data_IF_909947961397
#
_entry.id   IF_909947961397
#
_cell.length_a   1.000
_cell.length_b   1.000
_cell.length_c   1.000
_cell.angle_alpha   90.00
_cell.angle_beta   90.00
_cell.angle_gamma   90.00
#
_symmetry.space_group_name_H-M   'P 1'
#
loop_
_entity.id
_entity.type
_entity.pdbx_description
1 polymer ?
#
# COMPACT_ATOMS: atom_id res chain seq x y z
N UNK A 1 5.37 -63.15 12.66
CA UNK A 1 6.37 -62.00 11.71
C UNK A 1 6.86 -61.98 10.74
N UNK A 2 6.21 -61.05 9.69
CA UNK A 2 6.32 -60.96 8.44
C UNK A 2 7.00 -59.43 8.07
N UNK A 3 8.01 -59.37 8.03
CA UNK A 3 9.01 -58.20 7.70
C UNK A 3 8.42 -57.57 6.26
N UNK A 4 7.34 -56.55 6.45
CA UNK A 4 7.16 -55.69 5.02
C UNK A 4 8.04 -55.59 4.75
N UNK A 5 9.15 -55.66 3.45
CA UNK A 5 9.69 -54.85 2.17
C UNK A 5 9.09 -53.47 1.79
N UNK A 6 9.00 -52.12 2.13
CA UNK A 6 8.74 -51.38 1.91
C UNK A 6 9.30 -50.76 0.56
N UNK A 7 8.75 -51.12 -0.24
CA UNK A 7 9.01 -51.10 -1.76
C UNK A 7 9.11 -49.28 -2.21
N UNK A 8 10.32 -49.14 -2.44
CA UNK A 8 10.82 -47.83 -2.79
C UNK A 8 10.14 -47.29 -4.14
N UNK A 9 9.16 -45.90 -4.17
CA UNK A 9 8.46 -46.02 -5.27
C UNK A 9 9.85 -45.66 -6.17
N UNK A 10 9.42 -46.27 -7.65
CA UNK A 10 10.14 -45.93 -8.48
C UNK A 10 10.57 -44.64 -9.11
N UNK A 11 11.37 -44.23 -9.24
CA UNK A 11 12.10 -42.81 -9.77
C UNK A 11 11.23 -42.40 -10.94
N UNK A 12 10.17 -41.06 -10.07
CA UNK A 12 9.15 -40.61 -10.91
C UNK A 12 9.45 -40.37 -12.30
N UNK A 13 8.88 -41.11 -13.39
CA UNK A 13 9.06 -41.00 -14.54
C UNK A 13 9.39 -39.85 -15.15
N UNK A 14 10.68 -39.29 -16.02
CA UNK A 14 10.75 -38.27 -16.52
C UNK A 14 9.83 -37.94 -17.45
N UNK A 15 8.93 -36.69 -16.80
CA UNK A 15 8.21 -35.88 -17.52
C UNK A 15 8.51 -35.06 -18.40
N UNK A 16 8.72 -35.40 -19.94
CA UNK A 16 9.09 -35.46 -20.48
C UNK A 16 9.05 -33.82 -20.59
N UNK A 17 9.48 -32.41 -20.54
CA UNK A 17 9.81 -31.20 -20.53
C UNK A 17 9.49 -31.00 -22.18
N UNK A 18 8.25 -30.08 -22.57
CA UNK A 18 7.89 -29.52 -24.03
C UNK A 18 9.45 -28.95 -23.94
N UNK A 19 10.33 -28.97 -25.32
CA UNK A 19 11.27 -28.18 -25.93
C UNK A 19 12.76 -28.26 -25.08
N UNK A 20 13.16 -29.70 -25.46
CA UNK A 20 14.49 -29.76 -25.32
C UNK A 20 14.76 -30.03 -26.73
N UNK A 21 16.11 -29.09 -27.30
CA UNK A 21 17.21 -29.99 -27.70
C UNK A 21 17.97 -30.42 -27.24
N UNK A 22 18.80 -31.52 -26.47
CA UNK A 22 19.16 -32.08 -25.80
C UNK A 22 20.91 -31.65 -26.66
N UNK A 23 21.15 -30.40 -26.43
CA UNK A 23 22.32 -29.42 -26.73
C UNK A 23 23.51 -31.06 -27.37
N UNK A 24 24.15 -30.72 -28.80
CA UNK A 24 25.03 -31.70 -29.39
C UNK A 24 24.78 -33.56 -29.66
N UNK A 25 23.11 -33.92 -29.57
CA UNK A 25 22.85 -35.19 -29.79
C UNK A 25 22.45 -35.07 -31.16
N UNK A 26 22.41 -34.31 -32.23
CA UNK A 26 22.61 -33.75 -33.44
C UNK A 26 23.60 -33.27 -33.97
N UNK A 27 23.77 -33.41 -34.73
CA UNK A 27 25.03 -32.81 -35.42
C UNK A 27 25.03 -31.17 -35.59
N UNK A 28 23.71 -31.25 -36.73
CA UNK A 28 23.14 -29.97 -37.02
C UNK A 28 22.82 -28.99 -35.67
N UNK A 29 22.94 -29.38 -34.54
CA UNK A 29 22.77 -28.14 -33.19
C UNK A 29 24.35 -27.57 -32.61
N UNK A 30 23.54 -26.49 -32.98
CA UNK A 30 24.78 -25.45 -32.82
C UNK A 30 24.63 -24.45 -31.61
N UNK A 31 23.35 -24.27 -31.34
CA UNK A 31 22.78 -23.62 -30.00
C UNK A 31 22.36 -24.75 -29.21
N UNK A 32 22.71 -23.49 -27.95
CA UNK A 32 23.03 -24.04 -26.39
C UNK A 32 20.88 -23.93 -26.18
N UNK A 33 20.63 -23.03 -26.57
CA UNK A 33 19.46 -23.05 -26.08
C UNK A 33 18.46 -23.00 -27.25
N UNK A 34 16.61 -23.78 -27.07
CA UNK A 34 15.72 -23.84 -28.00
C UNK A 34 14.83 -23.42 -27.15
N UNK A 35 13.11 -23.61 -28.34
CA UNK A 35 11.98 -23.29 -27.73
C UNK A 35 11.40 -21.63 -28.19
N UNK A 36 12.25 -20.92 -28.89
CA UNK A 36 12.01 -19.80 -29.62
C UNK A 36 13.10 -19.84 -30.55
N UNK A 37 12.26 -18.41 -31.86
CA UNK A 37 13.33 -18.34 -33.15
C UNK A 37 14.85 -17.66 -32.87
N UNK A 38 15.08 -17.99 -32.02
CA UNK A 38 16.49 -17.06 -31.56
C UNK A 38 17.49 -18.22 -32.25
N UNK A 39 17.39 -19.49 -32.00
CA UNK A 39 18.82 -20.32 -32.54
C UNK A 39 18.45 -20.39 -33.76
N UNK A 40 17.33 -20.44 -34.31
CA UNK A 40 17.41 -19.85 -35.85
C UNK A 40 18.03 -19.07 -36.60
N UNK A 41 17.74 -17.36 -35.91
CA UNK A 41 18.27 -16.69 -36.01
C UNK A 41 19.71 -16.43 -36.04
N UNK A 42 19.90 -17.03 -34.76
CA UNK A 42 21.63 -17.74 -34.36
C UNK A 42 22.45 -18.40 -35.06
N UNK A 43 21.93 -19.17 -35.99
CA UNK A 43 22.46 -19.71 -37.29
C UNK A 43 22.34 -21.43 -37.15
N UNK A 44 21.58 -21.72 -36.14
CA UNK A 44 21.34 -23.31 -35.61
C UNK A 44 20.37 -23.59 -36.99
N UNK A 45 20.38 -24.80 -38.03
CA UNK A 45 19.51 -25.06 -38.44
C UNK A 45 19.00 -26.67 -38.29
N UNK A 46 19.17 -27.35 -37.00
CA UNK A 46 18.48 -28.56 -36.92
C UNK A 46 17.13 -27.98 -36.77
N UNK A 47 16.37 -29.21 -36.69
CA UNK A 47 15.06 -29.22 -36.94
C UNK A 47 14.23 -28.63 -36.01
N UNK A 48 14.90 -28.75 -34.90
CA UNK A 48 13.77 -28.09 -33.37
C UNK A 48 13.97 -26.31 -33.45
N UNK A 49 15.30 -26.19 -34.51
CA UNK A 49 14.95 -24.38 -34.16
C UNK A 49 14.33 -23.94 -35.52
N UNK A 50 14.66 -24.87 -36.63
CA UNK A 50 13.35 -24.59 -38.06
C UNK A 50 12.19 -24.68 -37.56
N UNK A 51 11.67 -25.66 -36.80
CA UNK A 51 10.46 -25.82 -36.26
C UNK A 51 9.80 -24.39 -35.40
N UNK A 52 10.74 -23.90 -34.54
CA UNK A 52 10.53 -22.63 -33.72
C UNK A 52 10.41 -21.42 -34.69
N UNK A 53 11.09 -21.20 -35.62
CA UNK A 53 10.83 -20.54 -36.72
C UNK A 53 9.52 -20.37 -37.35
N UNK A 54 9.18 -21.54 -38.07
CA UNK A 54 8.04 -22.04 -38.62
C UNK A 54 6.64 -21.57 -37.70
N UNK A 55 7.08 -21.50 -36.25
CA UNK A 55 5.57 -21.03 -35.74
C UNK A 55 5.68 -19.97 -35.81
N UNK A 56 7.25 -19.29 -35.13
CA UNK A 56 6.97 -17.69 -35.15
C UNK A 56 6.22 -17.10 -36.23
N UNK A 57 7.39 -17.19 -37.24
CA UNK A 57 6.91 -16.44 -38.62
C UNK A 57 5.05 -17.14 -38.70
N UNK A 58 4.36 -18.15 -38.85
CA UNK A 58 3.09 -18.19 -38.96
C UNK A 58 2.60 -17.50 -37.95
N UNK A 59 3.04 -16.98 -36.70
CA UNK A 59 2.23 -16.34 -35.94
C UNK A 59 2.14 -14.90 -36.29
N UNK A 60 3.36 -14.36 -36.40
CA UNK A 60 3.93 -13.31 -37.40
C UNK A 60 2.44 -12.97 -38.72
N UNK A 61 2.88 -13.52 -39.62
CA UNK A 61 2.02 -13.13 -40.74
C UNK A 61 0.43 -13.42 -40.08
N UNK A 62 -0.12 -14.25 -39.43
CA UNK A 62 -1.47 -14.02 -38.71
C UNK A 62 -2.16 -13.22 -38.17
N UNK A 63 -1.11 -11.66 -37.44
CA UNK A 63 -0.83 -10.69 -36.62
C UNK A 63 -1.05 -11.16 -35.17
N UNK A 64 -0.39 -12.52 -34.58
CA UNK A 64 -1.03 -13.21 -33.53
C UNK A 64 0.62 -13.10 -32.72
N UNK A 65 1.45 -12.92 -33.18
CA UNK A 65 2.39 -12.42 -32.10
C UNK A 65 2.55 -11.14 -31.48
N UNK A 66 2.45 -11.51 -30.04
CA UNK A 66 2.70 -11.01 -28.81
C UNK A 66 3.52 -10.13 -29.09
N UNK A 67 3.36 -8.64 -28.57
CA UNK A 67 4.26 -7.49 -28.94
C UNK A 67 5.22 -7.48 -27.92
N UNK A 68 6.56 -7.17 -28.16
CA UNK A 68 7.52 -7.13 -27.56
C UNK A 68 7.56 -6.26 -26.46
N UNK A 69 6.90 -4.68 -26.59
CA UNK A 69 7.00 -4.30 -25.61
C UNK A 69 5.19 -3.41 -25.68
N UNK A 70 4.87 -3.38 -24.86
CA UNK A 70 3.30 -2.57 -24.51
C UNK A 70 2.95 -1.49 -23.60
N UNK A 71 2.30 -0.83 -24.27
CA UNK A 71 2.16 0.70 -23.32
C UNK A 71 1.82 0.27 -21.65
N UNK A 72 2.80 0.88 -20.67
CA UNK A 72 2.59 0.66 -19.54
C UNK A 72 1.38 1.35 -18.72
N UNK A 73 0.83 2.49 -19.39
CA UNK A 73 -0.74 2.30 -18.86
C UNK A 73 -1.42 1.55 -17.34
N UNK A 74 -1.43 0.54 -18.49
CA UNK A 74 -2.39 -0.66 -17.71
C UNK A 74 -1.39 -0.62 -16.08
N UNK A 75 -0.27 -1.07 -16.70
CA UNK A 75 1.22 -1.53 -15.55
C UNK A 75 1.25 -0.56 -14.40
N UNK A 76 1.13 0.47 -14.69
CA UNK A 76 0.73 2.38 -14.05
C UNK A 76 0.26 2.47 -13.04
N UNK A 77 -1.35 1.86 -13.80
CA UNK A 77 -2.48 1.59 -12.81
C UNK A 77 -2.60 0.96 -11.77
N UNK A 78 -2.20 -0.37 -12.41
CA UNK A 78 -2.02 -1.80 -11.14
C UNK A 78 -0.94 -1.22 -10.11
N UNK A 79 0.35 -1.03 -10.27
CA UNK A 79 0.63 -0.88 -9.13
C UNK A 79 0.26 0.71 -8.21
N UNK A 80 -0.18 1.62 -8.81
CA UNK A 80 -0.59 2.96 -8.05
C UNK A 80 -1.92 2.19 -7.16
N UNK A 81 -2.71 1.79 -7.85
CA UNK A 81 -3.66 0.89 -7.48
C UNK A 81 -2.74 0.04 -5.75
N UNK A 82 -2.19 -1.15 -6.28
CA UNK A 82 -1.58 -1.47 -5.19
C UNK A 82 -1.36 -0.39 -3.35
N UNK A 83 -0.66 0.27 -4.31
CA UNK A 83 -0.37 1.29 -3.51
C UNK A 83 -1.04 2.40 -2.88
N UNK A 84 -2.38 2.05 -3.19
CA UNK A 84 -3.74 2.50 -2.47
C UNK A 84 -4.29 1.55 -1.88
N UNK A 85 -4.03 0.31 -1.91
CA UNK A 85 -4.38 -0.10 -0.39
C UNK A 85 -3.15 -0.30 0.25
N UNK A 86 -2.39 0.02 0.21
CA UNK A 86 -1.04 -0.24 1.41
C UNK A 86 0.18 -1.19 0.75
N UNK A 87 0.08 -1.75 -0.12
CA UNK A 87 1.12 -2.77 -0.19
C UNK A 87 2.43 -1.64 -0.85
N UNK A 88 3.16 -1.53 -0.15
CA UNK A 88 4.97 -1.29 -0.86
C UNK A 88 5.64 -1.85 -2.07
N UNK A 89 6.43 -1.11 -2.45
CA UNK A 89 6.80 -1.14 -3.89
C UNK A 89 8.12 -2.07 -3.49
N UNK A 90 8.40 -2.88 -2.31
CA UNK A 90 9.18 -3.50 -1.79
C UNK A 90 8.35 -5.02 -1.87
N UNK A 91 7.38 -4.69 -1.27
CA UNK A 91 6.16 -5.87 -1.50
C UNK A 91 5.65 -6.82 -2.99
N UNK A 92 5.44 -5.78 -3.48
CA UNK A 92 4.90 -5.71 -5.19
C UNK A 92 5.82 -6.74 -5.95
N UNK A 93 7.58 -5.61 -5.16
CA UNK A 93 8.43 -6.57 -6.35
C UNK A 93 8.74 -7.61 -5.33
N UNK A 94 8.52 -8.46 -4.67
CA UNK A 94 8.92 -9.52 -3.69
C UNK A 94 7.71 -10.52 -4.68
N UNK A 95 6.57 -9.80 -4.93
CA UNK A 95 5.34 -11.02 -5.06
C UNK A 95 5.22 -11.39 -7.00
N UNK A 96 5.91 -9.82 -7.39
CA UNK A 96 6.68 -9.73 -9.11
C UNK A 96 7.88 -11.05 -9.02
N UNK A 97 8.50 -10.76 -8.48
CA UNK A 97 10.02 -11.16 -8.73
C UNK A 97 10.90 -10.17 -9.17
N UNK A 98 10.71 -8.72 -9.04
CA UNK A 98 11.31 -7.88 -9.34
C UNK A 98 12.21 -7.01 -8.04
N UNK A 99 13.07 -6.17 -8.23
CA UNK A 99 13.44 -5.06 -7.18
C UNK A 99 12.08 -3.99 -6.90
N UNK A 100 12.34 -3.56 -5.71
CA UNK A 100 12.24 -2.42 -5.95
C UNK A 100 11.71 -1.32 -6.58
N UNK A 101 13.43 -0.92 -6.35
CA UNK A 101 13.76 0.16 -7.55
C UNK A 101 13.25 -0.24 -8.72
N UNK A 102 12.82 -0.99 -9.18
CA UNK A 102 12.30 -1.60 -10.83
C UNK A 102 11.13 -1.72 -10.87
N UNK A 103 9.96 -1.51 -9.64
CA UNK A 103 8.78 -1.20 -9.72
C UNK A 103 8.75 0.22 -9.76
N UNK A 104 9.30 1.09 -8.95
CA UNK A 104 9.51 2.38 -9.05
C UNK A 104 9.82 3.08 -9.88
N UNK A 105 10.64 2.60 -10.87
CA UNK A 105 11.03 2.96 -11.83
C UNK A 105 10.51 2.93 -13.40
N UNK A 106 9.09 2.21 -13.26
CA UNK A 106 8.19 1.82 -14.11
C UNK A 106 7.27 2.78 -13.72
N UNK A 107 6.97 3.12 -13.19
CA UNK A 107 5.51 3.65 -12.67
C UNK A 107 6.21 5.28 -13.33
N UNK A 108 7.52 5.91 -13.00
CA UNK A 108 7.89 7.08 -12.96
C UNK A 108 8.57 7.59 -14.49
N UNK A 109 9.19 6.45 -14.76
CA UNK A 109 10.11 6.58 -16.27
C UNK A 109 10.07 6.12 -17.22
N UNK A 110 8.95 4.74 -17.44
CA UNK A 110 8.76 4.16 -18.08
C UNK A 110 7.61 4.54 -19.16
N UNK A 111 7.43 4.44 -20.55
CA UNK A 111 5.53 4.59 -21.23
C UNK A 111 5.69 3.44 -21.74
N UNK A 112 6.92 2.21 -21.85
CA UNK A 112 6.33 1.38 -22.82
C UNK A 112 7.33 0.07 -21.38
N UNK A 113 6.56 -0.78 -21.20
CA UNK A 113 7.19 -2.18 -20.38
C UNK A 113 7.44 -3.43 -21.51
N UNK A 114 7.91 -4.21 -21.12
CA UNK A 114 8.34 -5.76 -21.68
C UNK A 114 6.73 -6.50 -21.57
N UNK A 115 5.90 -7.76 -22.45
CA UNK A 115 5.81 -8.03 -22.29
C UNK A 115 5.09 -9.06 -20.71
N UNK A 116 6.76 -9.55 -20.90
CA UNK A 116 7.16 -10.18 -19.35
C UNK A 116 7.12 -9.66 -18.48
N UNK A 117 7.71 -8.75 -18.35
CA UNK A 117 7.03 -7.25 -17.16
C UNK A 117 5.41 -6.61 -16.79
N UNK A 118 5.05 -6.91 -17.43
CA UNK A 118 3.74 -6.85 -17.19
C UNK A 118 3.43 -7.91 -16.82
N UNK A 119 3.30 -9.28 -17.44
CA UNK A 119 2.48 -10.11 -16.92
C UNK A 119 2.85 -10.67 -15.44
N UNK A 120 4.49 -10.35 -15.13
CA UNK A 120 4.58 -10.29 -14.09
C UNK A 120 4.07 -9.49 -12.88
N UNK A 121 3.54 -8.44 -12.78
CA UNK A 121 2.98 -7.30 -12.57
C UNK A 121 1.29 -7.27 -12.69
N UNK A 122 0.77 -8.11 -13.57
CA UNK A 122 -0.52 -8.44 -13.18
C UNK A 122 -0.47 -9.56 -12.41
N UNK A 123 -0.04 -11.29 -12.36
CA UNK A 123 0.13 -12.14 -11.46
C UNK A 123 0.35 -11.15 -9.91
N UNK A 124 1.11 -10.19 -9.72
CA UNK A 124 1.48 -9.48 -8.50
C UNK A 124 0.07 -8.89 -8.04
N UNK A 125 -0.42 -8.34 -8.90
CA UNK A 125 -1.90 -7.51 -8.85
C UNK A 125 -2.69 -8.53 -8.41
N UNK A 126 -3.25 -9.39 -9.24
CA UNK A 126 -4.15 -10.89 -9.20
C UNK A 126 -4.06 -10.89 -7.66
N UNK A 127 -3.02 -11.18 -7.03
CA UNK A 127 -2.77 -11.89 -6.07
C UNK A 127 -2.96 -10.69 -4.74
N UNK A 128 -2.46 -9.43 -4.87
CA UNK A 128 -1.95 -8.74 -3.51
C UNK A 128 -3.72 -7.71 -3.58
N UNK A 129 -4.37 -7.40 -4.57
CA UNK A 129 -5.44 -6.86 -4.88
C UNK A 129 -6.68 -7.00 -4.29
N UNK A 130 -6.97 -8.39 -3.41
CA UNK A 130 -8.02 -9.19 -2.63
C UNK A 130 -7.65 -8.90 -1.43
N UNK A 131 -6.45 -8.44 -0.76
CA UNK A 131 -5.70 -7.76 0.42
C UNK A 131 -5.57 -6.65 0.72
N UNK A 132 -5.72 -5.97 2.04
CA UNK A 132 -5.32 -4.99 2.52
C UNK A 132 -3.72 -4.91 2.99
N UNK A 133 -3.18 -4.04 2.25
CA UNK A 133 -1.70 -4.07 2.63
C UNK A 133 -0.98 -3.21 3.88
N UNK A 134 -0.31 -3.34 4.18
CA UNK A 134 0.15 -3.30 5.65
C UNK A 134 0.70 -1.92 6.13
N UNK A 135 1.04 -1.63 4.82
CA UNK A 135 1.84 0.03 5.40
C UNK A 135 0.95 1.30 5.08
N UNK A 136 0.53 1.75 6.13
CA UNK A 136 -0.89 3.10 6.66
C UNK A 136 0.25 4.62 5.29
N UNK A 137 1.62 4.36 5.39
CA UNK A 137 2.31 5.78 4.91
C UNK A 137 1.79 5.47 3.58
N UNK A 138 1.90 4.32 2.63
CA UNK A 138 1.82 4.08 1.57
C UNK A 138 0.51 4.76 1.47
N UNK A 139 -0.64 4.09 1.66
CA UNK A 139 -1.68 4.03 1.23
C UNK A 139 -1.93 5.88 1.41
N UNK A 140 -1.08 6.38 2.84
CA UNK A 140 -1.92 8.01 2.60
C UNK A 140 -1.10 8.85 1.93
N UNK A 141 0.22 8.44 1.30
CA UNK A 141 0.76 9.03 -0.16
C UNK A 141 0.21 8.75 -1.55
N UNK A 142 -0.37 6.93 -1.65
CA UNK A 142 -1.03 7.12 -2.33
C UNK A 142 -2.82 7.98 -2.86
N UNK A 143 -3.20 8.03 -1.59
CA UNK A 143 -4.41 9.37 -1.55
C UNK A 143 -3.73 10.71 -1.84
N UNK A 144 -2.66 10.89 -0.98
CA UNK A 144 -2.32 12.06 -1.45
C UNK A 144 -2.30 12.12 -3.17
N UNK A 145 -1.51 11.38 -3.88
CA UNK A 145 -1.35 11.50 -5.38
C UNK A 145 -2.81 10.96 -6.29
N UNK A 146 -3.79 11.15 -5.15
CA UNK A 146 -5.06 10.72 -6.17
C UNK A 146 -5.18 9.52 -7.07
N UNK A 147 -4.32 8.11 -6.26
CA UNK A 147 -4.35 7.14 -6.86
C UNK A 147 -5.33 6.61 -6.43
N UNK A 148 -6.46 5.58 -7.39
CA UNK A 148 -7.58 5.11 -6.99
C UNK A 148 -6.93 3.33 -6.80
N UNK A 149 -8.24 2.65 -5.79
CA UNK A 149 -8.09 1.52 -5.62
C UNK A 149 -8.26 0.64 -6.63
N UNK A 150 -8.20 -0.84 -6.80
CA UNK A 150 -8.52 -1.65 -7.58
C UNK A 150 -10.11 -2.15 -8.21
N UNK A 151 -11.35 -1.45 -6.50
CA UNK A 151 -12.56 -1.87 -6.96
C UNK A 151 -12.84 -0.59 -7.50
N UNK A 152 -12.24 0.38 -7.85
CA UNK A 152 -12.28 1.76 -8.50
C UNK A 152 -12.08 1.63 -10.26
N UNK A 153 -11.80 0.14 -10.41
CA UNK A 153 -11.93 -0.58 -11.98
C UNK A 153 -12.26 -0.84 -12.41
N UNK A 154 -13.26 -1.00 -13.52
CA UNK A 154 -13.67 -2.19 -14.14
C UNK A 154 -13.19 -2.85 -15.07
N UNK A 155 -12.20 -2.21 -16.42
CA UNK A 155 -10.91 -2.32 -17.18
C UNK A 155 -9.79 -1.74 -16.86
N UNK A 156 -8.61 -2.18 -16.10
CA UNK A 156 -8.06 -1.17 -15.92
C UNK A 156 -6.63 -1.05 -17.04
N UNK A 157 -6.99 -2.10 -17.90
CA UNK A 157 -6.29 -2.02 -19.08
C UNK A 157 -7.00 -0.76 -20.51
N UNK A 158 -8.36 -0.38 -20.14
CA UNK A 158 -8.78 0.27 -20.77
C UNK A 158 -8.14 2.09 -20.63
N UNK A 159 -7.65 2.48 -21.82
CA UNK A 159 -7.11 3.91 -21.59
C UNK A 159 -7.97 4.58 -21.77
N UNK A 160 -9.23 4.79 -22.07
CA UNK A 160 -10.78 5.78 -22.15
C UNK A 160 -11.14 5.71 -20.51
N UNK A 161 -10.82 4.46 -19.98
CA UNK A 161 -11.59 4.72 -18.22
C UNK A 161 -11.01 5.59 -17.65
N UNK A 162 -11.54 5.69 -16.82
CA UNK A 162 -11.34 6.78 -15.87
C UNK A 162 -12.34 5.80 -14.69
N UNK A 163 -11.38 6.17 -13.43
CA UNK A 163 -11.69 5.33 -11.97
C UNK A 163 -12.94 5.71 -11.57
N UNK A 164 -13.49 5.31 -11.12
CA UNK A 164 -14.57 5.23 -10.64
C UNK A 164 -14.04 5.61 -8.92
N UNK A 165 -13.84 6.57 -8.85
CA UNK A 165 -13.77 6.65 -6.96
C UNK A 165 -15.19 7.61 -6.93
N UNK A 166 -15.92 7.17 -5.80
CA UNK A 166 -17.01 7.48 -5.15
C UNK A 166 -16.19 8.91 -4.38
N UNK A 167 -16.78 9.86 -4.37
CA UNK A 167 -17.14 11.51 -4.16
C UNK A 167 -15.96 11.61 -3.22
N UNK A 168 -14.84 12.31 -3.50
CA UNK A 168 -13.82 13.16 -2.65
C UNK A 168 -13.67 12.43 -0.77
N UNK A 169 -12.85 11.79 -0.84
CA UNK A 169 -12.18 11.78 1.08
C UNK A 169 -12.07 13.24 1.12
N UNK A 170 -13.42 13.61 2.05
CA UNK A 170 -13.09 14.99 2.49
C UNK A 170 -12.18 14.45 3.74
N UNK A 171 -11.50 15.65 3.56
CA UNK A 171 -10.33 15.76 4.81
C UNK A 171 -10.64 16.16 6.09
N UNK A 172 -10.45 14.85 6.32
CA UNK A 172 -10.68 14.56 7.58
C UNK A 172 -10.22 12.92 8.12
N UNK A 173 -9.01 12.56 8.29
CA UNK A 173 -8.78 11.48 8.92
C UNK A 173 -9.36 10.73 9.99
N UNK A 174 -10.37 11.72 10.10
CA UNK A 174 -11.07 11.29 11.91
C UNK A 174 -12.10 11.09 11.72
N UNK A 175 -12.80 9.91 12.58
CA UNK A 175 -14.42 9.88 12.61
C UNK A 175 -15.14 10.73 13.70
N UNK A 176 -15.99 11.49 12.70
CA UNK A 176 -16.93 12.39 13.18
C UNK A 176 -17.53 11.90 14.27
N UNK A 177 -18.17 10.57 14.85
CA UNK A 177 -18.98 9.78 16.13
C UNK A 177 -17.91 9.75 16.93
N UNK A 178 -16.77 9.67 16.83
CA UNK A 178 -15.72 9.14 17.89
C UNK A 178 -15.44 10.70 18.56
N UNK A 179 -14.78 11.20 17.75
CA UNK A 179 -14.93 12.83 18.00
C UNK A 179 -15.84 13.54 19.34
N UNK A 180 -16.98 13.12 18.34
CA UNK A 180 -18.57 13.71 18.91
C UNK A 180 -18.58 13.20 20.16
N UNK A 181 -18.60 12.05 20.62
CA UNK A 181 -18.12 10.99 21.45
C UNK A 181 -17.32 11.46 22.49
N UNK A 182 -16.32 11.90 22.22
CA UNK A 182 -15.08 12.42 23.19
C UNK A 182 -15.46 13.60 23.67
N UNK A 183 -15.75 14.31 22.67
CA UNK A 183 -15.99 15.99 23.61
C UNK A 183 -16.93 16.17 23.86
N UNK A 184 -18.15 14.92 24.42
CA UNK A 184 -18.58 14.93 24.94
C UNK A 184 -18.37 14.10 26.76
N UNK A 185 -17.26 13.64 26.47
CA UNK A 185 -16.53 13.06 27.83
C UNK A 185 -16.73 11.42 27.84
N UNK A 186 -17.69 11.01 26.70
CA UNK A 186 -17.65 9.82 26.82
C UNK A 186 -16.52 8.93 26.62
N UNK A 187 -16.02 9.03 25.74
CA UNK A 187 -14.87 8.90 25.71
C UNK A 187 -13.40 9.07 26.74
N UNK A 188 -12.77 7.78 26.40
CA UNK A 188 -11.29 8.51 27.02
C UNK A 188 -9.90 8.63 26.57
N UNK A 189 -8.88 9.07 26.21
CA UNK A 189 -7.82 9.59 25.73
C UNK A 189 -7.00 7.48 25.59
N UNK A 190 -7.39 6.65 26.41
CA UNK A 190 -7.05 5.57 26.03
C UNK A 190 -7.48 4.74 25.02
N UNK A 191 -9.00 5.25 24.98
CA UNK A 191 -9.93 4.95 23.67
C UNK A 191 -9.36 5.63 22.25
N UNK A 192 -8.97 6.65 22.19
CA UNK A 192 -9.14 7.59 21.32
C UNK A 192 -7.19 7.93 20.93
N UNK A 193 -6.27 7.21 21.77
CA UNK A 193 -5.03 7.08 21.22
C UNK A 193 -4.81 6.15 20.31
N UNK A 194 -5.69 4.90 19.87
CA UNK A 194 -5.66 4.03 18.71
C UNK A 194 -5.45 4.47 17.53
N UNK A 195 -6.13 5.88 17.69
CA UNK A 195 -6.28 6.83 16.19
C UNK A 195 -5.91 7.89 16.50
N UNK A 196 -4.71 8.26 16.05
CA UNK A 196 -4.35 9.47 16.45
C UNK A 196 -4.89 10.73 15.37
N UNK A 197 -5.39 10.98 14.66
CA UNK A 197 -6.63 11.57 14.23
C UNK A 197 -7.58 12.18 14.92
N UNK A 198 -8.20 10.82 15.43
CA UNK A 198 -9.44 11.14 16.29
C UNK A 198 -9.23 12.26 17.29
N UNK A 199 -7.63 11.63 18.01
CA UNK A 199 -7.43 12.43 19.41
C UNK A 199 -6.66 13.70 18.81
N UNK A 200 -6.23 13.96 18.12
CA UNK A 200 -6.06 15.63 17.30
C UNK A 200 -7.09 16.14 17.22
N UNK A 201 -8.12 15.85 16.46
CA UNK A 201 -9.12 16.39 16.10
C UNK A 201 -9.88 16.90 17.07
N UNK A 202 -10.44 16.17 18.55
CA UNK A 202 -10.74 16.35 19.31
C UNK A 202 -9.96 17.05 20.16
N UNK A 203 -8.86 16.74 20.41
CA UNK A 203 -8.35 17.97 21.17
C UNK A 203 -8.37 19.54 20.67
N UNK A 204 -8.54 19.66 19.05
CA UNK A 204 -8.35 20.83 18.38
C UNK A 204 -9.89 21.30 18.67
N UNK A 205 -10.80 20.45 18.70
CA UNK A 205 -12.05 21.20 19.10
C UNK A 205 -12.43 21.67 20.80
N UNK A 206 -11.88 20.45 21.30
CA UNK A 206 -11.71 20.64 22.64
C UNK A 206 -10.79 22.46 23.63
N UNK A 207 -9.80 22.78 22.78
CA UNK A 207 -9.25 23.42 22.33
C UNK A 207 -10.14 25.13 22.35
N UNK A 208 -10.51 24.80 21.76
CA UNK A 208 -11.76 26.03 21.23
C UNK A 208 -12.44 26.30 22.72
N UNK A 209 -12.55 25.51 23.57
CA UNK A 209 -13.91 26.29 24.85
C UNK A 209 -12.91 26.12 25.94
N UNK A 210 -12.10 24.63 26.20
CA UNK A 210 -11.42 24.44 27.19
C UNK A 210 -10.08 24.34 27.40
N UNK A 211 -9.63 24.84 28.46
CA UNK A 211 -7.96 24.71 28.58
C UNK A 211 -7.33 23.20 29.02
N UNK A 212 -6.26 22.93 28.57
CA UNK A 212 -5.20 22.03 28.65
C UNK A 212 -6.03 20.93 29.88
N UNK A 213 -5.92 21.64 31.08
CA UNK A 213 -5.79 20.82 31.98
C UNK A 213 -7.46 20.29 32.06
N UNK A 214 -8.49 20.92 32.12
CA UNK A 214 -9.99 20.78 31.59
C UNK A 214 -9.76 19.59 30.57
N UNK A 215 -9.31 19.76 29.85
CA UNK A 215 -9.29 18.28 28.55
C UNK A 215 -9.00 17.56 29.06
N UNK A 216 -7.36 17.39 29.67
CA UNK A 216 -7.13 16.24 30.39
C UNK A 216 -8.02 15.61 31.43
N UNK A 217 -8.59 16.39 32.39
CA UNK A 217 -10.09 15.36 32.94
C UNK A 217 -10.89 14.80 32.31
N UNK A 218 -11.43 15.69 31.32
CA UNK A 218 -12.52 15.28 30.25
C UNK A 218 -12.33 14.07 29.55
N UNK A 219 -11.11 13.74 29.12
CA UNK A 219 -10.47 12.55 28.21
C UNK A 219 -10.05 11.92 29.23
N UNK A 220 -10.00 11.80 30.60
CA UNK A 220 -9.34 10.97 31.62
C UNK A 220 -7.50 10.44 31.25
N UNK A 221 -6.73 11.99 30.95
CA UNK A 221 -5.89 11.72 30.43
C UNK A 221 -4.52 11.07 31.18
N UNK A 222 -3.68 10.27 31.19
CA UNK A 222 -2.68 9.44 31.57
C UNK A 222 -2.16 10.81 32.80
N UNK A 223 -1.90 10.85 34.20
CA UNK A 223 -1.43 11.35 35.37
C UNK A 223 -1.88 12.58 34.87
N UNK A 224 -3.24 12.88 34.89
CA UNK A 224 -4.16 13.70 35.76
C UNK A 224 -4.45 13.37 36.95
N UNK A 225 -3.63 13.74 38.04
CA UNK A 225 -3.92 13.14 39.13
C UNK A 225 -5.53 13.85 39.67
N UNK A 226 -6.33 12.65 40.84
CA UNK A 226 -6.97 14.01 41.09
C UNK A 226 -6.88 13.92 42.62
N UNK A 227 -6.36 15.39 42.36
CA UNK A 227 -5.87 16.57 43.41
C UNK A 227 -7.05 17.13 43.91
N UNK A 228 -7.58 17.14 44.66
CA UNK A 228 -8.21 17.84 45.53
C UNK A 228 -7.01 18.36 46.54
N UNK A 229 -6.37 19.87 46.14
CA UNK A 229 -6.34 20.21 47.40
C UNK A 229 -5.28 21.58 47.08
N UNK A 230 -6.06 22.60 47.42
CA UNK A 230 -5.13 23.91 48.51
C UNK A 230 -5.10 25.01 47.33
N UNK A 231 -5.29 25.79 47.86
CA UNK A 231 -4.92 27.55 47.05
C UNK A 231 -3.54 27.55 47.02
N UNK A 232 -2.54 27.64 46.23
CA UNK A 232 -0.95 28.08 46.46
C UNK A 232 -0.46 27.64 44.71
N UNK A 233 0.05 28.14 44.07
CA UNK A 233 0.87 27.18 42.44
C UNK A 233 0.62 26.04 42.14
N UNK A 234 0.10 25.99 41.38
CA UNK A 234 -0.66 25.12 40.59
C UNK A 234 0.89 24.27 39.57
N UNK A 235 1.37 23.67 39.81
CA UNK A 235 1.89 22.78 38.72
C UNK A 235 1.03 22.68 38.03
N UNK A 236 1.48 22.81 36.83
CA UNK A 236 0.98 21.53 35.41
C UNK A 236 1.27 20.42 35.75
N UNK A 237 0.14 19.84 35.92
CA UNK A 237 -0.21 18.12 35.40
C UNK A 237 0.73 17.34 34.62
N UNK A 238 1.28 16.69 34.59
CA UNK A 238 2.04 16.11 33.77
C UNK A 238 0.58 15.61 32.47
N UNK A 239 -0.50 15.38 32.25
CA UNK A 239 -1.41 15.56 31.35
C UNK A 239 -1.46 17.11 30.46
N UNK A 240 -1.84 17.89 31.23
CA UNK A 240 -1.65 19.18 30.72
C UNK A 240 -0.28 19.72 29.70
N UNK A 241 1.26 19.35 30.52
CA UNK A 241 2.29 19.14 29.30
C UNK A 241 2.04 18.44 28.26
N UNK A 242 1.60 16.80 28.21
CA UNK A 242 1.30 16.41 27.18
C UNK A 242 0.50 17.42 26.27
N UNK A 243 -0.59 17.55 26.48
CA UNK A 243 -2.02 18.32 25.26
C UNK A 243 -1.18 19.43 25.25
N UNK A 244 -0.29 19.90 25.57
CA UNK A 244 0.17 21.74 25.72
C UNK A 244 1.17 20.85 24.37
N UNK A 245 2.05 19.89 24.24
CA UNK A 245 3.15 19.40 22.82
C UNK A 245 2.31 18.84 21.78
N UNK A 246 1.13 17.90 22.27
CA UNK A 246 0.11 17.34 21.18
C UNK A 246 -0.06 18.66 20.37
N UNK A 247 -0.90 19.77 20.98
CA UNK A 247 -1.15 21.06 20.16
C UNK A 247 0.07 21.92 19.33
N UNK A 248 0.94 21.85 20.36
CA UNK A 248 2.18 22.74 19.34
C UNK A 248 2.45 21.71 18.32
N UNK A 249 2.68 20.73 19.00
CA UNK A 249 3.31 19.57 17.51
C UNK A 249 2.53 19.71 16.32
N UNK A 250 1.30 19.88 16.59
CA UNK A 250 -0.04 20.01 15.23
C UNK A 250 -0.49 21.24 15.16
N UNK A 251 0.34 22.72 15.21
CA UNK A 251 0.10 23.83 15.14
C UNK A 251 -1.87 23.86 15.67
N UNK A 252 -2.15 23.46 16.88
CA UNK A 252 -3.92 24.16 17.46
C UNK A 252 -3.05 25.18 18.84
N UNK A 253 -4.19 25.87 18.51
CA UNK A 253 -3.46 27.13 18.53
C UNK A 253 -5.02 27.09 20.34
N UNK A 254 -4.34 27.66 21.43
CA UNK A 254 -4.88 27.50 22.78
C UNK A 254 -4.98 28.61 23.67
N UNK A 255 -5.71 28.38 24.81
CA UNK A 255 -6.28 29.55 25.69
C UNK A 255 -4.80 29.68 26.17
N UNK A 256 -4.44 31.14 26.09
CA UNK A 256 -3.23 31.09 27.51
C UNK A 256 -3.97 31.39 28.89
N UNK A 257 -2.36 30.56 29.48
CA UNK A 257 -2.73 30.10 31.06
C UNK A 257 -3.32 31.12 32.09
N UNK A 258 -3.37 33.03 31.67
CA UNK A 258 -3.66 33.40 32.26
C UNK A 258 -5.40 34.55 32.16
N UNK A 259 -5.84 33.66 31.15
CA UNK A 259 -7.39 34.43 30.78
C UNK A 259 -8.15 33.75 31.21
N UNK A 260 -8.27 33.04 32.48
CA UNK A 260 -9.35 32.62 33.98
C UNK A 260 -9.63 33.57 34.31
N UNK A 261 -9.53 34.94 34.43
CA UNK A 261 -10.56 35.90 35.77
C UNK A 261 -11.37 36.36 34.53
N UNK A 262 -13.18 35.91 34.84
CA UNK A 262 -14.11 36.39 34.68
C UNK A 262 -13.98 37.69 35.64
N UNK A 263 -14.19 38.86 34.90
CA UNK A 263 -14.61 40.39 35.36
C UNK A 263 -15.17 40.11 36.62
N UNK A 264 -14.33 40.44 37.72
CA UNK A 264 -15.35 40.38 38.78
C UNK A 264 -16.30 42.18 39.15
N UNK A 265 -17.61 41.75 38.99
CA UNK A 265 -18.72 42.88 39.02
C UNK A 265 -17.78 43.69 40.24
N UNK A 266 -17.57 45.02 39.82
CA UNK A 266 -17.33 46.00 40.87
C UNK A 266 -18.76 46.61 40.65
N UNK A 267 -19.79 46.59 42.01
CA UNK A 267 -20.87 46.90 42.34
C UNK A 267 -20.91 48.30 42.53
N UNK A 268 -21.62 49.42 41.40
CA UNK A 268 -22.03 50.33 42.09
C UNK A 268 -22.81 50.45 42.65
N UNK A 269 -22.51 51.66 43.78
CA UNK A 269 -23.55 52.18 44.73
C UNK A 269 -23.00 51.59 46.59
#
# INVERSE_FOLDING_TARGET
MTTATIDRPAPHAQVLRRGQCLGKRNPDCTANIHGTSSAYKAGCRCPHARNANRIYEKRRREGRNTPRLIDATGTHRRIQALWALGHTSTTIGEAAGLSEHHVQRIVYAREFVTYNTWQLIDGAFRTLSTVPGTSDRTRSRARKAGYAPPLAWDDIDDPDEQPKVDAEPTDDGYDETTVAQACEGRLTYEQLAAHRPDLIETVRRLARTLHDVEIGHLLRWPGCADTRTGPGHRRATKAGCAIEKLRRDNGIPGKPRWESQTPQTRKAA
#
